data_IF_968393374457
#
_entry.id   IF_968393374457
#
_cell.length_a   1.000
_cell.length_b   1.000
_cell.length_c   1.000
_cell.angle_alpha   90.00
_cell.angle_beta   90.00
_cell.angle_gamma   90.00
#
_symmetry.space_group_name_H-M   'P 1'
#
loop_
_entity.id
_entity.type
_entity.pdbx_description
1 polymer ?
#
# COMPACT_ATOMS: atom_id res chain seq x y z
N UNK A 1 9.70 0.70 16.24
CA UNK A 1 11.22 0.32 15.69
C UNK A 1 11.28 0.60 14.33
N UNK A 2 12.28 0.94 13.81
CA UNK A 2 12.30 1.73 12.87
C UNK A 2 11.72 1.83 11.18
N UNK A 3 10.58 3.27 11.02
CA UNK A 3 9.98 3.35 9.74
C UNK A 3 10.63 3.95 8.94
N UNK A 4 11.06 3.15 8.34
CA UNK A 4 12.41 3.65 7.25
C UNK A 4 11.81 4.05 5.59
N UNK A 5 11.96 5.56 5.46
CA UNK A 5 11.92 5.74 3.64
C UNK A 5 12.81 5.70 3.03
N UNK A 6 12.98 5.47 1.86
CA UNK A 6 14.28 5.02 1.30
C UNK A 6 13.94 4.97 0.05
N UNK A 7 15.27 5.36 -0.92
CA UNK A 7 15.14 5.01 -2.69
C UNK A 7 14.15 3.37 -2.53
N UNK A 8 14.20 2.73 -2.23
CA UNK A 8 13.96 1.12 -2.26
C UNK A 8 12.66 1.08 -1.87
N UNK A 9 11.99 2.36 -0.77
CA UNK A 9 10.41 2.07 -0.81
C UNK A 9 9.86 2.15 0.94
N UNK A 10 9.18 2.30 1.45
CA UNK A 10 8.79 1.94 2.89
C UNK A 10 8.96 0.73 3.63
N UNK A 11 9.80 0.65 4.56
CA UNK A 11 10.34 -0.57 5.37
C UNK A 11 9.91 -0.48 6.84
N UNK A 12 9.17 -1.28 7.44
CA UNK A 12 8.85 -1.10 8.96
C UNK A 12 8.04 -2.42 9.21
N UNK A 13 8.51 -2.81 10.54
CA UNK A 13 7.62 -3.51 11.53
C UNK A 13 6.18 -3.49 11.43
N UNK A 14 5.70 -4.70 11.39
CA UNK A 14 4.58 -4.85 12.05
C UNK A 14 3.74 -4.17 13.67
N UNK A 15 2.32 -3.80 13.83
CA UNK A 15 2.69 -3.43 14.97
C UNK A 15 2.31 -1.71 15.04
N UNK A 16 3.47 -1.27 15.94
CA UNK A 16 3.16 -0.01 16.22
C UNK A 16 3.83 0.49 15.21
N UNK A 17 4.70 0.77 13.99
CA UNK A 17 5.41 0.94 12.84
C UNK A 17 4.14 1.26 11.30
N UNK A 18 3.88 -0.56 10.88
CA UNK A 18 3.19 -0.51 10.15
C UNK A 18 2.13 -1.10 10.06
N UNK A 19 0.97 0.28 10.50
CA UNK A 19 -0.71 0.18 10.68
C UNK A 19 -1.17 -0.14 9.71
N UNK A 20 -2.34 -0.56 9.78
CA UNK A 20 -4.01 -0.23 8.46
C UNK A 20 -3.59 1.11 7.94
N UNK A 21 -3.82 2.25 8.71
CA UNK A 21 -3.85 3.43 8.58
C UNK A 21 -2.83 3.69 7.86
N UNK A 22 -1.74 3.36 7.79
CA UNK A 22 -0.47 4.29 7.28
C UNK A 22 -0.59 3.93 6.18
N UNK A 23 -0.82 1.53 5.82
CA UNK A 23 -0.88 1.40 4.47
C UNK A 23 -2.09 2.77 3.55
N UNK A 24 -3.15 2.14 3.70
CA UNK A 24 -3.92 3.17 3.49
C UNK A 24 -3.66 4.98 3.15
N UNK A 25 -2.91 5.27 3.92
CA UNK A 25 -2.55 6.86 4.02
C UNK A 25 -1.49 6.81 2.23
N UNK A 26 -0.74 5.89 2.41
CA UNK A 26 0.18 5.51 1.32
C UNK A 26 -0.26 5.41 0.28
N UNK A 27 -1.20 4.85 0.28
CA UNK A 27 -1.87 4.08 -1.34
C UNK A 27 -2.48 4.99 -1.81
N UNK A 28 -3.39 5.90 -0.41
CA UNK A 28 -4.64 6.87 -1.65
C UNK A 28 -3.24 8.39 -1.93
N UNK A 29 -2.14 8.62 -1.27
CA UNK A 29 -1.15 9.13 -1.91
C UNK A 29 -0.30 8.74 -3.13
N UNK A 30 -0.15 7.40 -3.14
CA UNK A 30 0.12 6.88 -4.16
C UNK A 30 -0.67 7.48 -5.20
N UNK A 31 -2.26 6.88 -5.03
CA UNK A 31 -2.99 7.88 -6.23
C UNK A 31 -3.39 8.94 -6.80
N UNK A 32 -2.50 9.54 -5.76
CA UNK A 32 -2.97 11.23 -5.44
C UNK A 32 -2.09 12.04 -6.87
N UNK A 33 -0.91 11.12 -7.05
CA UNK A 33 0.43 11.30 -7.79
C UNK A 33 0.63 11.22 -8.97
N UNK A 34 -0.33 9.71 -9.28
CA UNK A 34 -0.75 8.95 -10.30
C UNK A 34 -1.38 10.09 -11.99
N UNK A 35 -0.96 9.69 -13.18
CA UNK A 35 -1.94 9.81 -14.36
C UNK A 35 -2.88 9.06 -14.54
N UNK A 36 -3.86 8.92 -15.03
CA UNK A 36 -5.00 7.82 -15.50
C UNK A 36 -4.41 6.89 -15.35
N UNK A 37 -5.14 6.02 -15.08
CA UNK A 37 -4.47 4.06 -15.58
C UNK A 37 -4.58 3.48 -14.70
N UNK A 38 -4.74 1.62 -14.80
CA UNK A 38 -4.84 0.64 -14.19
C UNK A 38 -3.63 0.88 -13.21
N UNK A 39 -3.54 0.34 -12.05
CA UNK A 39 -2.71 0.05 -10.70
C UNK A 39 -2.65 -1.68 -10.72
N UNK A 40 -1.39 -2.11 -10.93
CA UNK A 40 -0.98 -3.61 -10.46
C UNK A 40 -0.46 -3.37 -9.04
N UNK A 41 -1.13 -4.35 -7.83
CA UNK A 41 -0.50 -4.62 -6.90
C UNK A 41 -0.35 -6.37 -6.99
N UNK A 42 0.97 -6.30 -6.41
CA UNK A 42 1.67 -7.60 -5.86
C UNK A 42 2.64 -7.76 -4.35
N UNK A 43 2.54 -8.99 -4.26
CA UNK A 43 2.77 -9.07 -2.83
C UNK A 43 3.86 -10.39 -2.74
N UNK A 44 4.95 -10.29 -1.86
CA UNK A 44 5.96 -11.74 -1.74
C UNK A 44 5.25 -12.92 -0.61
N UNK A 45 5.47 -13.92 -0.19
CA UNK A 45 4.93 -15.15 0.36
C UNK A 45 4.59 -14.92 1.94
N UNK A 46 4.82 -13.64 2.39
CA UNK A 46 4.73 -13.24 3.99
C UNK A 46 3.31 -13.46 3.93
N UNK A 47 2.51 -14.10 5.61
CA UNK A 47 1.32 -13.75 6.09
C UNK A 47 0.30 -12.48 6.14
N UNK A 48 1.15 -11.65 6.53
CA UNK A 48 0.76 -9.96 6.50
C UNK A 48 0.57 -9.76 4.98
N UNK A 49 0.94 -10.02 4.21
CA UNK A 49 0.68 -9.28 2.97
C UNK A 49 -0.66 -9.45 2.69
N UNK A 50 -1.61 -10.72 3.04
CA UNK A 50 -2.56 -10.73 2.44
C UNK A 50 -3.91 -9.55 2.93
N UNK A 51 -3.60 -9.16 4.32
CA UNK A 51 -4.50 -8.07 4.85
C UNK A 51 -3.85 -6.73 4.20
N UNK A 52 -2.30 -6.60 3.87
CA UNK A 52 -1.94 -5.52 3.28
C UNK A 52 -2.63 -5.32 1.81
N UNK A 53 -2.52 -6.18 1.09
CA UNK A 53 -3.16 -5.88 -0.20
C UNK A 53 -4.46 -5.60 0.18
N UNK A 54 -4.87 -6.55 1.01
CA UNK A 54 -6.76 -6.08 1.14
C UNK A 54 -6.99 -4.45 1.39
N UNK A 55 -6.37 -3.92 2.19
CA UNK A 55 -6.05 -2.22 2.44
C UNK A 55 -5.33 -1.62 1.17
N UNK A 56 -4.41 -1.99 0.35
CA UNK A 56 -3.99 -0.80 -0.41
C UNK A 56 -5.45 -0.86 -1.81
N UNK A 57 -5.77 -2.55 -2.28
CA UNK A 57 -6.73 -2.43 -3.12
C UNK A 57 -7.46 -1.97 -3.21
N UNK A 58 -8.37 -2.03 -1.23
CA UNK A 58 -9.54 -1.13 -1.39
C UNK A 58 -9.49 0.32 -1.44
N UNK A 59 -7.92 0.80 -0.60
CA UNK A 59 -7.88 2.39 -0.85
C UNK A 59 -7.85 2.77 -1.79
N UNK A 60 -6.77 2.22 -3.16
CA UNK A 60 -6.86 2.76 -4.36
C UNK A 60 -8.26 2.43 -5.48
N UNK A 61 -9.14 1.26 -5.04
CA UNK A 61 -10.61 1.26 -5.93
C UNK A 61 -11.51 2.46 -4.75
N UNK A 62 -11.08 2.93 -3.96
CA UNK A 62 -11.93 4.16 -3.13
C UNK A 62 -11.49 5.35 -3.88
N UNK A 63 -10.30 5.45 -4.30
CA UNK A 63 -9.53 6.83 -4.86
C UNK A 63 -10.44 6.62 -6.80
N UNK A 64 -11.08 5.59 -7.03
CA UNK A 64 -11.71 5.75 -8.50
C UNK A 64 -10.58 4.95 -9.13
N UNK A 65 -9.86 4.09 -8.67
CA UNK A 65 -8.61 3.54 -9.86
C UNK A 65 -8.81 2.25 -9.94
N UNK A 66 -8.52 1.56 -11.14
CA UNK A 66 -8.80 0.27 -11.82
C UNK A 66 -7.88 -0.43 -11.23
N UNK A 67 -7.96 -1.41 -10.72
CA UNK A 67 -6.57 -2.26 -9.62
C UNK A 67 -6.71 -3.52 -10.55
N UNK A 68 -5.42 -4.26 -10.48
CA UNK A 68 -5.09 -5.46 -11.31
C UNK A 68 -3.95 -6.47 -10.31
N UNK A 69 -4.62 -7.35 -10.02
CA UNK A 69 -4.17 -8.51 -8.77
C UNK A 69 -3.30 -9.26 -9.83
#
# INVERSE_FOLDING_TARGET
MAFIRSISGLRATLGDDLTPSIVATYATAFAAILPEGPIVVGRDGRPSGTWIEDIVVGSLRACGRVVRL
#
